data_IF_822816117977
#
_entry.id   IF_822816117977
#
_cell.length_a   1.000
_cell.length_b   1.000
_cell.length_c   1.000
_cell.angle_alpha   90.00
_cell.angle_beta   90.00
_cell.angle_gamma   90.00
#
_symmetry.space_group_name_H-M   'P 1'
#
loop_
_entity.id
_entity.type
_entity.pdbx_description
1 polymer ?
#
# COMPACT_ATOMS: atom_id res chain seq x y z
N UNK A 1 21.90 31.21 -31.61
CA UNK A 1 20.54 29.74 -32.16
C UNK A 1 19.87 29.05 -31.17
N UNK A 2 18.85 29.74 -30.54
CA UNK A 2 18.61 28.76 -29.84
C UNK A 2 16.47 28.85 -29.80
N UNK A 3 16.27 28.20 -30.85
CA UNK A 3 15.21 27.49 -31.31
C UNK A 3 15.18 26.09 -31.33
N UNK A 4 14.16 25.39 -30.68
CA UNK A 4 13.40 23.69 -30.99
C UNK A 4 13.72 23.08 -30.24
N UNK A 5 13.03 23.25 -28.90
CA UNK A 5 12.89 21.96 -27.88
C UNK A 5 11.20 22.16 -27.71
N UNK A 6 9.83 22.44 -28.41
CA UNK A 6 8.72 22.56 -28.01
C UNK A 6 7.78 21.94 -28.99
N UNK A 7 8.15 20.69 -29.22
CA UNK A 7 7.66 20.06 -30.69
C UNK A 7 7.16 19.17 -30.45
N UNK A 8 6.94 18.55 -28.93
CA UNK A 8 6.62 17.29 -28.92
C UNK A 8 6.16 16.72 -27.62
N UNK A 9 5.04 17.47 -26.98
CA UNK A 9 3.89 17.34 -26.30
C UNK A 9 2.39 16.87 -26.93
N UNK A 10 2.16 17.11 -28.17
CA UNK A 10 1.26 16.94 -29.02
C UNK A 10 1.10 15.24 -29.25
N UNK A 11 0.82 14.09 -28.32
CA UNK A 11 -0.01 13.22 -28.50
C UNK A 11 -0.02 12.52 -27.38
N UNK A 12 -1.33 12.54 -26.87
CA UNK A 12 -1.48 11.44 -25.66
C UNK A 12 -2.96 12.68 -25.33
N UNK A 13 -4.06 12.78 -26.24
CA UNK A 13 -5.53 13.18 -25.91
C UNK A 13 -6.13 12.08 -26.83
N UNK A 14 -7.18 11.29 -25.60
CA UNK A 14 -8.51 10.77 -26.19
C UNK A 14 -8.52 9.41 -26.17
N UNK A 15 -8.87 8.61 -25.15
CA UNK A 15 -10.20 7.79 -24.90
C UNK A 15 -10.05 7.45 -23.12
N UNK A 16 -11.45 8.62 -22.84
CA UNK A 16 -11.91 8.37 -21.55
C UNK A 16 -13.84 7.54 -21.92
N UNK A 17 -14.09 6.75 -21.71
CA UNK A 17 -15.75 5.62 -22.23
C UNK A 17 -15.74 5.33 -20.85
N UNK A 18 -16.51 5.80 -20.04
CA UNK A 18 -17.33 5.64 -19.66
C UNK A 18 -18.34 4.00 -19.99
N UNK A 19 -18.55 3.53 -19.36
CA UNK A 19 -19.72 2.47 -19.82
C UNK A 19 -20.28 1.56 -18.13
N UNK A 20 -20.70 2.32 -17.61
CA UNK A 20 -22.03 1.49 -16.67
C UNK A 20 -23.25 0.95 -17.10
N UNK A 21 -23.34 -0.48 -16.81
CA UNK A 21 -24.61 -1.08 -16.69
C UNK A 21 -24.77 -1.87 -15.44
N UNK A 22 -25.07 -2.36 -14.42
CA UNK A 22 -26.64 -2.74 -14.13
C UNK A 22 -26.95 -4.12 -13.54
N UNK A 23 -27.76 -3.77 -12.73
CA UNK A 23 -28.01 -5.35 -11.55
C UNK A 23 -29.21 -6.26 -12.99
N UNK A 24 -29.20 -7.34 -12.68
CA UNK A 24 -30.30 -8.36 -12.83
C UNK A 24 -30.32 -9.28 -11.61
N UNK A 25 -31.49 -9.30 -10.68
CA UNK A 25 -32.09 -10.25 -9.85
C UNK A 25 -32.72 -11.45 -10.92
N UNK A 26 -32.72 -12.47 -10.48
CA UNK A 26 -33.48 -13.57 -10.86
C UNK A 26 -33.64 -14.60 -10.19
N UNK A 27 -34.51 -15.11 -9.17
CA UNK A 27 -35.48 -16.27 -9.15
C UNK A 27 -34.65 -16.92 -8.10
N UNK A 28 -35.27 -17.64 -7.04
CA UNK A 28 -35.46 -18.43 -6.24
C UNK A 28 -36.87 -19.40 -6.37
N UNK A 29 -36.40 -20.47 -6.87
CA UNK A 29 -37.99 -21.28 -6.50
C UNK A 29 -37.32 -22.66 -6.19
N UNK A 30 -37.30 -23.69 -5.40
CA UNK A 30 -36.46 -25.01 -5.86
C UNK A 30 -36.97 -25.37 -3.82
N UNK A 31 -38.56 -25.46 -3.76
CA UNK A 31 -38.82 -26.19 -2.25
C UNK A 31 -38.83 -27.53 -2.94
N UNK A 32 -38.07 -28.46 -2.41
CA UNK A 32 -38.57 -30.16 -2.05
C UNK A 32 -38.65 -30.34 -0.49
N UNK A 33 -39.59 -30.39 -0.01
CA UNK A 33 -39.61 -30.36 1.41
C UNK A 33 -40.07 -32.79 0.88
N UNK A 34 -38.63 -32.91 1.80
CA UNK A 34 -39.12 -34.43 2.02
C UNK A 34 -38.50 -34.56 3.21
N UNK A 35 -39.54 -35.62 4.02
CA UNK A 35 -39.46 -36.03 5.32
C UNK A 35 -38.68 -36.80 5.67
N UNK A 36 -37.79 -36.88 6.76
CA UNK A 36 -37.69 -37.96 8.10
C UNK A 36 -37.11 -39.22 7.67
N UNK A 37 -35.54 -39.48 8.46
CA UNK A 37 -35.85 -40.80 8.67
C UNK A 37 -34.77 -40.59 9.88
N UNK A 38 -35.22 -40.54 11.07
CA UNK A 38 -34.37 -40.50 12.84
C UNK A 38 -33.24 -41.94 12.66
N UNK A 39 -31.69 -41.66 12.87
CA UNK A 39 -31.21 -42.60 13.12
C UNK A 39 -30.29 -42.14 13.78
N UNK A 40 -30.35 -42.40 15.62
CA UNK A 40 -29.11 -42.43 16.88
C UNK A 40 -28.42 -44.07 16.84
N UNK A 41 -27.36 -43.62 16.79
CA UNK A 41 -26.13 -43.04 17.80
C UNK A 41 -24.83 -44.15 17.26
N UNK A 42 -23.78 -44.48 18.37
CA UNK A 42 -22.64 -43.29 19.04
C UNK A 42 -21.55 -42.71 18.30
N UNK A 43 -20.66 -41.88 18.50
CA UNK A 43 -19.40 -41.66 18.23
C UNK A 43 -18.71 -40.83 18.64
N UNK A 44 -18.08 -40.81 19.74
CA UNK A 44 -17.43 -40.05 20.51
C UNK A 44 -15.85 -39.60 19.31
N UNK A 45 -15.55 -38.93 18.29
CA UNK A 45 -14.26 -39.13 18.22
C UNK A 45 -14.00 -37.50 18.58
N UNK A 46 -12.69 -37.73 19.00
CA UNK A 46 -11.94 -36.83 19.75
C UNK A 46 -12.26 -35.46 19.06
N UNK A 47 -12.37 -34.49 19.99
CA UNK A 47 -11.67 -33.15 19.99
C UNK A 47 -10.02 -33.55 19.70
N UNK A 48 -9.02 -32.70 18.51
CA UNK A 48 -7.97 -33.14 17.85
C UNK A 48 -8.15 -32.09 18.54
N UNK A 49 -7.43 -31.89 19.53
CA UNK A 49 -6.68 -30.19 19.78
C UNK A 49 -5.69 -29.98 19.08
N UNK A 50 -5.71 -28.80 18.26
CA UNK A 50 -5.01 -27.97 17.19
C UNK A 50 -3.82 -27.76 17.91
N UNK A 51 -2.64 -29.02 17.63
CA UNK A 51 -1.47 -28.20 17.86
C UNK A 51 -1.47 -26.98 18.00
N UNK A 52 -0.54 -26.26 18.88
CA UNK A 52 -0.45 -25.17 18.90
C UNK A 52 0.81 -25.26 18.95
N UNK A 53 1.31 -24.29 17.15
CA UNK A 53 2.23 -23.98 16.68
C UNK A 53 3.08 -23.29 17.49
N UNK A 54 4.21 -24.02 18.26
CA UNK A 54 5.02 -22.95 18.78
C UNK A 54 6.03 -22.47 17.63
N UNK A 55 5.51 -21.10 17.27
CA UNK A 55 6.53 -20.30 16.48
C UNK A 55 7.43 -19.81 17.35
N UNK A 56 8.79 -20.71 16.97
CA UNK A 56 10.51 -20.42 17.46
C UNK A 56 9.98 -18.23 17.41
N UNK A 57 10.50 -17.81 18.30
CA UNK A 57 10.98 -16.37 18.50
C UNK A 57 11.80 -15.90 16.90
N UNK A 58 10.56 -15.64 16.12
CA UNK A 58 11.32 -15.06 14.77
C UNK A 58 12.07 -13.49 15.37
N UNK A 59 13.21 -13.53 15.12
CA UNK A 59 13.97 -12.88 15.47
C UNK A 59 13.46 -11.05 14.48
N UNK A 60 12.97 -10.16 15.57
CA UNK A 60 12.55 -8.59 15.01
C UNK A 60 13.26 -8.23 13.98
N UNK A 61 13.19 -8.18 12.53
CA UNK A 61 14.27 -7.46 11.72
C UNK A 61 13.99 -6.22 11.73
N UNK A 62 15.47 -5.12 12.07
CA UNK A 62 15.33 -3.72 12.08
C UNK A 62 16.03 -3.33 11.06
N UNK A 63 15.30 -2.57 10.23
CA UNK A 63 15.47 -1.40 9.45
C UNK A 63 15.78 0.30 9.50
N UNK A 64 16.78 0.68 8.65
CA UNK A 64 16.58 2.18 8.76
C UNK A 64 15.66 2.50 7.91
N UNK A 65 15.03 3.84 7.76
CA UNK A 65 13.98 4.28 6.92
C UNK A 65 14.33 5.70 6.70
N UNK A 66 14.31 5.65 5.40
CA UNK A 66 14.31 7.72 4.95
C UNK A 66 13.23 7.62 4.08
N UNK A 67 12.46 8.80 4.21
CA UNK A 67 11.19 8.90 3.60
C UNK A 67 11.81 10.54 2.90
N UNK A 68 11.87 10.39 1.43
CA UNK A 68 11.15 11.26 0.87
C UNK A 68 10.00 11.51 -0.06
N UNK A 69 9.19 12.84 -0.05
CA UNK A 69 7.91 12.47 -0.13
C UNK A 69 7.37 14.41 -0.84
N UNK A 70 6.15 14.23 -1.92
CA UNK A 70 5.90 15.72 -1.79
C UNK A 70 4.68 15.92 -0.39
N UNK A 71 4.84 17.27 0.11
CA UNK A 71 4.03 17.49 0.94
C UNK A 71 2.28 17.61 0.26
N UNK A 72 1.40 16.74 1.02
CA UNK A 72 0.04 17.02 0.46
C UNK A 72 -0.78 18.25 0.67
N UNK A 73 -0.21 19.00 1.20
CA UNK A 73 -0.87 20.49 1.36
C UNK A 73 -0.02 21.12 -0.07
N UNK A 74 0.95 21.88 0.15
CA UNK A 74 1.64 22.74 -0.87
C UNK A 74 2.84 22.79 -2.15
N UNK A 75 2.49 20.59 -2.03
CA UNK A 75 3.04 19.82 -3.09
C UNK A 75 4.58 20.04 -3.08
N UNK A 76 5.27 20.60 -2.32
CA UNK A 76 6.70 21.02 -2.14
C UNK A 76 7.49 19.62 -1.93
N UNK A 77 8.35 19.86 -2.75
CA UNK A 77 9.11 18.19 -2.30
C UNK A 77 10.43 18.18 -1.28
N UNK A 78 10.17 17.60 -0.41
CA UNK A 78 10.82 17.28 0.94
C UNK A 78 12.14 17.21 0.90
N UNK A 79 13.13 17.74 0.25
CA UNK A 79 14.59 17.23 0.16
C UNK A 79 15.21 16.94 1.42
N UNK A 80 14.91 17.88 2.59
CA UNK A 80 15.41 17.24 3.83
C UNK A 80 14.71 15.94 4.26
N UNK A 81 15.85 14.53 4.76
CA UNK A 81 15.08 13.46 5.31
C UNK A 81 15.51 13.46 6.66
N UNK A 82 14.71 12.98 7.56
CA UNK A 82 14.74 12.74 9.11
C UNK A 82 14.72 10.94 8.97
N UNK A 83 15.57 10.69 9.72
CA UNK A 83 15.67 9.27 9.86
C UNK A 83 14.76 8.64 10.56
N UNK A 84 14.44 7.59 9.92
CA UNK A 84 13.30 6.61 10.70
C UNK A 84 13.84 5.07 11.05
N UNK A 85 13.25 4.08 11.45
CA UNK A 85 13.53 2.79 11.72
C UNK A 85 12.23 2.23 11.59
N UNK A 86 12.15 1.15 11.03
CA UNK A 86 11.07 -0.07 10.45
C UNK A 86 11.61 -1.53 11.30
N UNK A 87 10.68 -2.01 12.41
CA UNK A 87 10.61 -3.62 12.79
C UNK A 87 9.68 -4.16 12.19
N UNK A 88 10.22 -5.43 11.66
CA UNK A 88 9.40 -6.39 11.41
C UNK A 88 9.03 -7.62 12.10
N UNK A 89 7.68 -7.40 12.53
CA UNK A 89 6.99 -8.42 13.72
C UNK A 89 7.53 -10.38 12.87
N UNK A 90 7.64 -10.39 11.91
CA UNK A 90 7.65 -11.69 11.11
C UNK A 90 9.08 -11.72 10.49
N UNK A 91 9.71 -12.95 9.84
CA UNK A 91 10.42 -12.89 8.92
C UNK A 91 9.73 -12.95 7.82
N UNK A 92 8.61 -13.02 7.76
CA UNK A 92 7.79 -12.90 6.04
C UNK A 92 7.90 -11.23 5.41
N UNK A 93 8.48 -10.56 6.53
CA UNK A 93 8.44 -9.12 6.08
C UNK A 93 7.27 -8.51 5.79
N UNK A 94 6.16 -9.01 6.79
CA UNK A 94 5.04 -8.76 5.56
C UNK A 94 4.28 -7.33 6.67
N UNK A 95 4.52 -7.41 8.00
CA UNK A 95 3.56 -6.48 8.48
C UNK A 95 5.15 -5.74 9.23
N UNK A 96 5.05 -4.50 9.69
CA UNK A 96 6.17 -3.99 10.39
C UNK A 96 5.29 -2.58 11.21
N UNK A 97 6.29 -2.18 12.34
CA UNK A 97 6.01 -0.92 13.21
C UNK A 97 6.87 -0.39 12.62
N UNK A 98 6.71 1.07 12.24
CA UNK A 98 7.52 1.86 11.65
C UNK A 98 7.55 3.25 12.91
N UNK A 99 8.96 3.68 12.86
CA UNK A 99 8.93 4.99 13.49
C UNK A 99 9.62 6.42 12.70
N UNK A 100 8.75 7.06 12.44
CA UNK A 100 9.63 7.94 11.52
C UNK A 100 8.97 9.69 11.82
N UNK A 101 9.66 10.72 11.24
CA UNK A 101 9.09 12.07 11.46
C UNK A 101 8.65 12.64 10.13
N UNK A 102 7.65 13.48 9.68
CA UNK A 102 7.33 13.80 8.31
C UNK A 102 6.89 15.94 8.52
N UNK A 103 7.52 16.17 7.53
CA UNK A 103 6.96 17.72 8.10
C UNK A 103 5.40 18.14 7.99
N UNK A 104 5.19 17.29 7.23
CA UNK A 104 3.91 17.45 7.63
C UNK A 104 2.60 17.03 8.93
N UNK A 105 3.38 15.78 9.43
CA UNK A 105 2.73 15.23 10.31
C UNK A 105 3.38 14.99 12.10
N UNK A 106 4.48 16.14 11.67
CA UNK A 106 5.33 16.69 12.71
C UNK A 106 6.56 15.34 13.24
N UNK A 107 7.35 15.56 14.30
CA UNK A 107 8.27 14.75 14.63
C UNK A 107 7.95 13.56 15.04
N UNK A 108 8.47 12.47 14.70
CA UNK A 108 8.30 11.24 15.28
C UNK A 108 7.43 10.59 15.86
N UNK A 109 6.83 9.71 14.82
CA UNK A 109 5.37 9.53 15.42
C UNK A 109 5.65 7.22 14.97
N UNK A 110 4.90 6.93 15.42
CA UNK A 110 4.73 5.42 15.63
C UNK A 110 3.39 4.97 14.57
N UNK A 111 3.96 4.61 13.58
CA UNK A 111 3.12 3.83 12.36
C UNK A 111 2.99 2.05 12.34
N UNK A 112 1.93 1.62 12.00
CA UNK A 112 1.83 0.33 11.65
C UNK A 112 1.90 -0.14 10.41
N UNK A 113 2.30 -0.95 9.19
CA UNK A 113 1.65 -1.12 7.75
C UNK A 113 2.29 -2.73 7.45
N UNK A 114 1.30 -2.93 6.30
CA UNK A 114 1.48 -4.11 6.32
C UNK A 114 1.74 -4.16 4.57
N UNK A 115 2.87 -4.96 3.95
CA UNK A 115 2.95 -5.43 2.95
C UNK A 115 2.05 -6.53 2.30
N UNK A 116 1.68 -5.29 0.75
CA UNK A 116 -0.03 -5.51 -0.39
C UNK A 116 1.08 -6.24 -1.36
N UNK A 117 2.25 -6.47 -1.62
CA UNK A 117 2.70 -6.98 -2.89
C UNK A 117 4.41 -7.17 -2.59
N UNK A 118 4.98 -8.21 -3.43
CA UNK A 118 6.29 -8.18 -3.17
C UNK A 118 6.84 -7.49 -4.45
N UNK A 119 6.16 -6.91 -5.60
CA UNK A 119 6.35 -6.05 -6.74
C UNK A 119 6.16 -5.39 -6.81
N UNK A 120 7.30 -4.33 -6.47
CA UNK A 120 7.12 -2.79 -6.49
C UNK A 120 6.38 -1.97 -7.35
N UNK A 121 5.12 -1.09 -7.28
CA UNK A 121 4.56 -0.43 -8.03
C UNK A 121 5.59 0.55 -8.80
N UNK A 122 5.27 0.21 -10.43
CA UNK A 122 5.98 0.98 -11.14
C UNK A 122 5.63 2.81 -11.22
N UNK A 123 6.63 3.39 -10.84
CA UNK A 123 7.02 4.57 -10.92
C UNK A 123 8.44 5.37 -11.58
N UNK A 124 7.38 6.13 -12.24
CA UNK A 124 8.05 6.91 -13.12
C UNK A 124 9.43 8.03 -12.48
N UNK A 125 8.97 7.82 -10.82
CA UNK A 125 9.95 8.94 -10.62
C UNK A 125 10.74 8.19 -9.45
N UNK A 126 12.33 8.31 -9.64
CA UNK A 126 13.21 7.93 -9.26
C UNK A 126 13.90 9.16 -7.93
N UNK A 127 14.63 8.64 -7.43
CA UNK A 127 15.11 9.39 -5.76
C UNK A 127 15.29 10.27 -5.59
N UNK A 128 16.11 10.80 -7.20
CA UNK A 128 16.63 11.97 -8.01
C UNK A 128 15.48 12.82 -7.80
N UNK A 129 14.24 12.64 -8.43
CA UNK A 129 13.41 13.44 -8.35
C UNK A 129 13.31 14.48 -6.88
N UNK A 130 13.10 13.94 -5.84
CA UNK A 130 13.40 14.31 -4.85
C UNK A 130 14.30 14.84 -4.09
N UNK A 131 15.02 15.45 -5.02
CA UNK A 131 16.35 16.45 -4.50
C UNK A 131 16.35 17.64 -4.11
N UNK A 132 17.03 18.21 -4.09
CA UNK A 132 17.08 19.33 -3.48
C UNK A 132 17.43 20.45 -4.27
N UNK A 133 17.83 19.53 -5.23
CA UNK A 133 18.27 20.47 -6.43
C UNK A 133 16.36 20.94 -7.35
N UNK A 134 15.71 19.48 -6.85
CA UNK A 134 14.63 19.85 -7.64
C UNK A 134 13.67 20.86 -7.10
N UNK A 135 13.77 20.44 -5.67
CA UNK A 135 13.10 21.62 -4.63
C UNK A 135 13.40 22.90 -4.67
N UNK A 136 14.79 23.18 -5.13
CA UNK A 136 14.89 24.72 -5.60
C UNK A 136 14.43 24.98 -6.67
N UNK A 137 14.61 24.32 -8.15
CA UNK A 137 14.19 24.62 -9.41
C UNK A 137 12.34 24.92 -9.05
N UNK A 138 11.60 23.76 -8.39
CA UNK A 138 9.98 23.77 -8.15
C UNK A 138 10.01 25.37 -6.98
N UNK A 139 11.03 26.05 -6.20
CA UNK A 139 10.46 26.81 -5.50
C UNK A 139 10.76 28.33 -6.35
N UNK A 140 11.82 28.47 -6.80
CA UNK A 140 12.04 29.08 -8.07
C UNK A 140 11.10 29.63 -8.75
N UNK A 141 10.37 28.39 -10.15
CA UNK A 141 9.48 28.47 -10.90
C UNK A 141 7.80 29.03 -10.33
N UNK A 142 7.71 28.95 -9.06
CA UNK A 142 6.62 28.91 -8.24
C UNK A 142 5.70 30.58 -8.19
N UNK A 143 7.14 31.87 -7.90
CA UNK A 143 6.97 32.73 -8.05
C UNK A 143 7.31 34.19 -9.18
N UNK A 144 7.34 33.09 -10.39
CA UNK A 144 7.71 33.66 -11.64
C UNK A 144 6.50 34.00 -12.26
#
# INVERSE_FOLDING_TARGET
MHKNYLDTLAQNKSKNKDEEEEDEDSESEGRTLASGTKRKAPGVQGTKKAKKHQLGSAQSLKYRLKIRCRDTGEGEIQSETEGGTLEFADEKLASFEGEAGLPCWGHRFSFSARKVSDVPAPSDKNWGYYSERRHQYEWATRWR
#
